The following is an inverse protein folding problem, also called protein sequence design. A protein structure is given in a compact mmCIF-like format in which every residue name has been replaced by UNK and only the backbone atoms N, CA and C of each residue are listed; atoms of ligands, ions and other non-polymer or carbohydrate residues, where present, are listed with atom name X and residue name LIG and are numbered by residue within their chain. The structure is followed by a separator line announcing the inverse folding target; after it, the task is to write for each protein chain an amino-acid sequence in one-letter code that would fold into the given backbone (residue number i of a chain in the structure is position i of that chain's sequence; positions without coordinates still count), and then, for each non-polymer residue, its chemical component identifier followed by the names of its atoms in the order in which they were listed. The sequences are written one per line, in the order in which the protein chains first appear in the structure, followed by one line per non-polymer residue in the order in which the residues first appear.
data_IF_001940623563
#
_entry.id   IF_001940623563
#
_cell.length_a   1.000
_cell.length_b   1.000
_cell.length_c   1.000
_cell.angle_alpha   90.00
_cell.angle_beta   90.00
_cell.angle_gamma   90.00
#
_symmetry.space_group_name_H-M   'P 1'
#
loop_
_entity.id
_entity.type
_entity.pdbx_description
1 polymer ?
#
# COMPACT_ATOMS: atom_id res chain seq x y z
N UNK A 1 15.60 -31.70 -24.10
CA UNK A 1 15.90 -30.29 -24.21
C UNK A 1 15.88 -30.17 -22.61
N UNK A 2 16.23 -29.54 -22.16
CA UNK A 2 16.21 -28.78 -20.67
C UNK A 2 15.44 -27.51 -21.27
N UNK A 3 13.84 -27.22 -20.56
CA UNK A 3 13.52 -26.08 -21.33
C UNK A 3 13.84 -25.01 -20.22
N UNK A 4 14.47 -23.88 -21.13
CA UNK A 4 15.31 -22.87 -20.67
C UNK A 4 14.66 -21.68 -19.86
N UNK A 5 14.22 -21.45 -19.02
CA UNK A 5 13.80 -20.67 -18.02
C UNK A 5 14.20 -19.14 -17.83
N UNK A 6 13.49 -18.41 -17.65
CA UNK A 6 14.64 -17.12 -17.52
C UNK A 6 14.08 -16.62 -15.76
N UNK A 7 12.82 -17.34 -15.29
CA UNK A 7 12.31 -17.27 -13.99
C UNK A 7 13.39 -18.18 -12.77
N UNK A 8 13.51 -17.28 -11.98
CA UNK A 8 14.23 -17.94 -10.90
C UNK A 8 13.54 -18.82 -10.14
N UNK A 9 13.57 -19.91 -9.60
CA UNK A 9 13.11 -21.26 -9.06
C UNK A 9 12.28 -20.74 -8.21
N UNK A 10 12.69 -19.85 -6.82
CA UNK A 10 11.66 -19.13 -6.33
C UNK A 10 10.21 -18.56 -6.88
N UNK A 11 10.27 -17.98 -8.34
CA UNK A 11 9.11 -17.38 -8.67
C UNK A 11 8.32 -18.48 -9.12
N UNK A 12 8.95 -19.47 -10.18
CA UNK A 12 8.12 -20.39 -10.41
C UNK A 12 7.10 -21.02 -9.64
N UNK A 13 5.87 -20.60 -10.53
CA UNK A 13 4.73 -21.59 -9.99
C UNK A 13 3.49 -20.21 -9.21
N UNK A 14 4.02 -18.48 -9.26
CA UNK A 14 3.52 -17.92 -8.67
C UNK A 14 2.27 -17.10 -9.63
N UNK A 15 2.36 -17.61 -10.48
CA UNK A 15 1.12 -16.72 -11.35
C UNK A 15 -0.61 -17.56 -11.09
N UNK A 16 -0.51 -17.39 -9.73
CA UNK A 16 -1.98 -17.91 -9.44
C UNK A 16 -2.93 -16.05 -9.71
N UNK A 17 -3.75 -16.21 -10.17
CA UNK A 17 -5.13 -14.77 -10.12
C UNK A 17 -4.81 -14.48 -9.02
N UNK A 18 -4.58 -13.06 -8.50
CA UNK A 18 -4.74 -12.50 -7.05
C UNK A 18 -6.58 -12.74 -7.00
N UNK A 19 -6.65 -13.04 -5.30
CA UNK A 19 -7.81 -13.54 -5.39
C UNK A 19 -8.77 -11.67 -5.23
N UNK A 20 -8.11 -10.97 -4.75
CA UNK A 20 -8.58 -9.96 -4.13
C UNK A 20 -8.93 -8.91 -5.90
N UNK A 21 -8.39 -8.82 -6.54
CA UNK A 21 -8.43 -8.35 -8.17
C UNK A 21 -9.64 -9.18 -8.91
N UNK A 22 -9.57 -10.43 -8.85
CA UNK A 22 -10.50 -11.68 -9.52
C UNK A 22 -11.92 -11.52 -8.79
N UNK A 23 -12.19 -10.39 -7.64
CA UNK A 23 -13.53 -10.25 -6.83
C UNK A 23 -13.65 -8.72 -7.74
N UNK A 24 -12.39 -7.81 -7.49
CA UNK A 24 -12.93 -6.70 -8.60
C UNK A 24 -13.55 -6.86 -9.79
N UNK A 25 -13.08 -7.89 -10.51
CA UNK A 25 -13.49 -7.95 -11.93
C UNK A 25 -14.86 -9.05 -11.67
N UNK A 26 -15.42 -9.48 -10.78
CA UNK A 26 -16.70 -10.33 -10.39
C UNK A 26 -17.41 -9.10 -9.94
N UNK A 27 -17.27 -7.95 -9.28
CA UNK A 27 -18.06 -6.94 -8.94
C UNK A 27 -18.56 -5.60 -10.55
N UNK A 28 -17.08 -5.89 -11.57
CA UNK A 28 -17.43 -5.49 -12.35
C UNK A 28 -18.45 -5.88 -13.41
N UNK A 29 -18.22 -7.25 -13.56
CA UNK A 29 -19.21 -8.50 -14.48
C UNK A 29 -20.75 -8.20 -13.87
N UNK A 30 -20.55 -7.83 -12.20
CA UNK A 30 -22.41 -7.98 -11.67
C UNK A 30 -22.62 -6.38 -12.12
N UNK A 31 -22.33 -5.46 -11.82
CA UNK A 31 -22.59 -4.10 -12.16
C UNK A 31 -23.15 -3.77 -13.59
N UNK A 32 -22.08 -4.64 -14.48
CA UNK A 32 -22.67 -4.66 -16.03
C UNK A 32 -23.60 -5.25 -15.86
N UNK A 33 -24.36 -6.22 -15.72
CA UNK A 33 -25.49 -7.14 -15.50
C UNK A 33 -26.49 -6.63 -14.56
N UNK A 34 -26.27 -6.57 -13.74
CA UNK A 34 -27.71 -6.22 -13.06
C UNK A 34 -27.73 -4.51 -12.75
N UNK A 35 -26.73 -3.41 -12.92
CA UNK A 35 -26.94 -2.35 -13.18
C UNK A 35 -25.98 -1.39 -11.65
N UNK A 36 -25.55 -0.36 -11.55
CA UNK A 36 -24.85 0.36 -10.28
C UNK A 36 -25.60 0.18 -9.14
N UNK A 37 -26.84 1.10 -9.46
CA UNK A 37 -27.63 1.12 -8.40
C UNK A 37 -28.13 -0.48 -7.81
N UNK A 38 -27.87 -1.33 -7.89
CA UNK A 38 -27.91 -3.11 -7.39
C UNK A 38 -26.70 -3.59 -6.77
N UNK A 39 -25.67 -3.21 -7.21
CA UNK A 39 -24.40 -3.54 -6.80
C UNK A 39 -23.73 -3.09 -6.39
N UNK A 40 -23.28 -3.36 -4.36
CA UNK A 40 -22.23 -2.55 -3.74
C UNK A 40 -20.69 -3.13 -3.94
N UNK A 41 -20.00 -2.37 -4.36
CA UNK A 41 -18.88 -2.73 -4.92
C UNK A 41 -18.12 -2.49 -3.49
N UNK A 42 -17.79 -3.00 -2.72
CA UNK A 42 -16.72 -3.39 -1.72
C UNK A 42 -15.54 -4.23 -1.60
N UNK A 43 -14.79 -4.50 -2.94
CA UNK A 43 -14.03 -5.36 -3.05
C UNK A 43 -11.81 -4.83 -3.14
N UNK A 44 -11.79 -3.66 -3.47
CA UNK A 44 -11.37 -3.26 -2.99
C UNK A 44 -10.97 -2.12 -1.98
N UNK A 45 -10.03 -1.42 -1.47
CA UNK A 45 -9.61 -0.68 -0.06
C UNK A 45 -9.86 0.88 -0.34
N UNK A 46 -10.26 1.16 -1.63
CA UNK A 46 -10.92 2.69 -2.44
C UNK A 46 -12.11 3.30 -2.02
N UNK A 47 -11.60 4.46 -1.56
CA UNK A 47 -12.92 5.55 -1.10
C UNK A 47 -13.40 5.97 -2.02
N UNK A 48 -15.02 5.79 -2.77
CA UNK A 48 -16.00 6.42 -3.57
C UNK A 48 -16.80 7.42 -2.59
N UNK A 49 -17.54 7.60 -3.55
CA UNK A 49 -18.40 8.43 -2.74
C UNK A 49 -19.74 7.89 -3.77
N UNK A 50 -20.88 8.70 -2.95
CA UNK A 50 -22.06 7.84 -3.37
C UNK A 50 -22.32 7.50 -5.34
N UNK A 51 -22.00 8.55 -6.13
CA UNK A 51 -21.73 8.33 -7.70
C UNK A 51 -20.98 7.59 -8.14
N UNK A 52 -20.21 6.62 -7.36
CA UNK A 52 -18.38 5.80 -7.38
C UNK A 52 -17.63 6.12 -8.13
N UNK A 53 -17.32 7.46 -7.72
CA UNK A 53 -16.36 8.37 -8.16
C UNK A 53 -14.99 8.17 -7.15
N UNK A 54 -14.12 8.48 -7.51
CA UNK A 54 -12.92 8.46 -6.33
C UNK A 54 -12.82 9.43 -5.15
N UNK A 55 -12.96 9.48 -4.13
CA UNK A 55 -12.34 10.56 -2.82
C UNK A 55 -11.70 10.72 -3.39
N UNK A 56 -11.01 11.64 -3.17
CA UNK A 56 -9.44 12.48 -2.92
C UNK A 56 -9.36 13.59 -1.54
N UNK A 57 -8.20 13.96 -1.09
CA UNK A 57 -7.92 14.86 -0.14
C UNK A 57 -7.82 16.40 -0.84
N UNK A 58 -8.62 17.52 -1.52
CA UNK A 58 -8.42 18.33 -1.81
C UNK A 58 -6.95 19.16 -1.50
N UNK A 59 -6.76 19.00 -0.05
CA UNK A 59 -5.97 20.05 0.09
C UNK A 59 -4.35 18.98 -0.24
N UNK A 60 -4.80 17.85 -0.44
CA UNK A 60 -3.34 17.13 -0.86
C UNK A 60 -3.27 17.28 -1.72
N UNK A 61 -4.22 17.38 -3.15
CA UNK A 61 -4.48 17.38 -4.61
C UNK A 61 -3.54 19.30 -4.39
N UNK A 62 -3.91 20.04 -3.74
CA UNK A 62 -3.63 21.38 -3.85
C UNK A 62 -1.91 21.16 -3.74
N UNK A 63 -1.41 20.70 -2.91
CA UNK A 63 -0.41 20.99 -2.00
C UNK A 63 0.56 20.31 -3.22
N UNK A 64 0.37 18.93 -3.82
CA UNK A 64 0.71 18.27 -5.02
C UNK A 64 0.93 19.04 -6.06
N UNK A 65 0.07 19.89 -6.79
CA UNK A 65 -0.04 20.89 -7.80
C UNK A 65 0.95 21.98 -7.89
N UNK A 66 1.03 22.23 -6.69
CA UNK A 66 1.49 23.59 -6.01
C UNK A 66 3.35 23.15 -5.70
N UNK A 67 3.97 21.74 -5.11
CA UNK A 67 5.02 21.44 -5.47
C UNK A 67 6.25 22.28 -6.87
N UNK A 68 7.41 22.62 -6.57
CA UNK A 68 8.01 22.89 -7.24
C UNK A 68 8.63 21.73 -8.06
N UNK A 69 9.11 22.34 -9.52
CA UNK A 69 9.03 20.75 -10.31
C UNK A 69 10.57 20.15 -10.02
N UNK A 70 11.38 20.98 -9.25
CA UNK A 70 13.04 20.84 -9.03
C UNK A 70 12.38 19.80 -7.26
N UNK A 71 11.69 19.92 -6.51
CA UNK A 71 11.04 18.83 -5.33
C UNK A 71 10.62 17.87 -5.72
N UNK A 72 9.74 17.71 -7.02
CA UNK A 72 8.59 16.25 -7.95
C UNK A 72 10.30 15.60 -8.57
N UNK A 73 11.20 16.20 -8.78
CA UNK A 73 12.31 15.65 -9.42
C UNK A 73 13.54 15.20 -9.22
N UNK A 74 13.38 15.55 -7.88
CA UNK A 74 14.64 15.17 -6.63
C UNK A 74 14.98 13.57 -6.06
N UNK A 75 16.02 13.55 -5.61
CA UNK A 75 15.78 12.12 -5.22
C UNK A 75 15.35 11.97 -3.55
N UNK A 76 14.68 11.33 -3.29
CA UNK A 76 14.66 12.09 -1.56
C UNK A 76 15.83 10.74 -1.15
N UNK A 77 16.42 11.65 0.36
CA UNK A 77 17.05 10.87 0.87
C UNK A 77 16.44 8.87 1.39
N UNK A 78 17.70 8.85 1.95
CA UNK A 78 17.44 6.80 1.94
C UNK A 78 16.21 6.58 2.88
N UNK A 79 16.03 6.92 3.75
CA UNK A 79 15.25 7.19 5.17
C UNK A 79 13.59 8.11 4.23
N UNK A 80 13.76 8.58 3.35
CA UNK A 80 12.78 9.67 3.16
C UNK A 80 12.77 11.15 3.79
N UNK A 81 12.22 12.15 3.35
CA UNK A 81 12.37 13.58 3.44
C UNK A 81 12.00 13.84 5.11
N UNK A 82 13.03 14.48 6.11
CA UNK A 82 12.97 14.40 7.27
C UNK A 82 11.10 15.07 7.86
N UNK A 83 11.20 16.14 7.20
CA UNK A 83 9.83 16.76 7.77
C UNK A 83 8.52 15.80 7.24
N UNK A 84 8.51 14.77 6.63
CA UNK A 84 7.58 13.83 6.07
C UNK A 84 7.48 12.58 7.56
N UNK A 85 8.93 11.90 7.74
CA UNK A 85 8.98 11.53 8.65
C UNK A 85 8.60 11.88 10.35
N UNK A 86 8.88 13.32 10.28
CA UNK A 86 8.66 13.64 11.70
C UNK A 86 7.03 13.78 11.85
N UNK A 87 5.91 14.09 10.51
CA UNK A 87 4.74 14.45 10.49
C UNK A 87 3.90 12.81 11.08
N UNK A 88 4.77 12.30 9.93
CA UNK A 88 4.13 10.57 10.16
C UNK A 88 4.11 10.01 11.74
N UNK A 89 5.53 10.20 12.25
CA UNK A 89 5.14 9.77 13.62
C UNK A 89 4.54 10.77 14.37
N UNK A 90 4.13 11.93 14.36
CA UNK A 90 3.32 12.93 15.21
C UNK A 90 2.31 12.85 14.73
N UNK A 91 1.61 11.99 13.43
CA UNK A 91 0.36 11.89 13.30
C UNK A 91 0.13 10.33 13.84
N UNK A 92 0.79 9.17 13.69
CA UNK A 92 0.48 8.39 14.38
C UNK A 92 0.48 8.03 15.43
N UNK A 93 1.17 9.07 16.27
CA UNK A 93 1.26 8.52 17.50
C UNK A 93 0.65 9.61 18.93
N UNK A 94 -0.34 10.87 17.53
CA UNK A 94 -0.85 12.40 18.33
C UNK A 94 -0.25 12.56 19.54
N UNK A 95 0.87 12.39 19.91
CA UNK A 95 1.05 12.63 21.31
C UNK A 95 1.32 11.69 22.43
N UNK A 96 0.70 10.58 21.92
CA UNK A 96 0.72 8.83 22.80
C UNK A 96 2.07 7.93 22.67
N UNK A 97 2.88 8.89 22.35
CA UNK A 97 3.98 8.39 22.43
C UNK A 97 4.58 7.20 23.64
N UNK A 98 4.92 5.78 23.25
CA UNK A 98 5.80 5.45 24.63
C UNK A 98 6.93 5.73 25.24
N UNK A 99 6.84 5.69 26.48
CA UNK A 99 8.08 6.66 27.26
C UNK A 99 9.07 5.73 27.31
N UNK A 100 9.87 5.97 27.59
CA UNK A 100 11.65 5.05 27.27
C UNK A 100 11.54 4.37 26.34
N UNK A 101 10.73 4.71 25.27
CA UNK A 101 11.30 3.73 23.79
C UNK A 101 11.12 4.98 22.45
N UNK A 102 12.63 4.00 21.62
CA UNK A 102 13.14 4.33 21.04
C UNK A 102 11.67 4.63 19.16
N UNK A 103 11.46 5.93 18.87
CA UNK A 103 10.44 5.51 17.63
C UNK A 103 11.36 6.25 16.30
N UNK A 104 11.26 5.79 15.65
CA UNK A 104 11.90 5.98 14.49
C UNK A 104 11.06 6.04 13.10
N UNK A 105 11.14 6.21 12.09
CA UNK A 105 10.03 6.33 10.53
C UNK A 105 11.27 6.37 9.38
N UNK A 106 10.57 5.41 8.53
CA UNK A 106 11.74 5.14 7.23
C UNK A 106 10.27 5.40 5.89
N UNK A 107 10.54 5.93 5.01
CA UNK A 107 9.87 5.99 4.01
C UNK A 107 9.61 4.29 3.09
N UNK A 108 8.74 3.79 2.46
CA UNK A 108 8.70 2.80 1.88
C UNK A 108 7.61 2.85 0.85
N UNK A 109 7.62 1.94 -0.64
CA UNK A 109 6.77 1.91 -1.58
C UNK A 109 6.04 1.36 -0.91
N UNK A 110 5.05 2.33 -0.35
CA UNK A 110 2.99 1.89 0.03
C UNK A 110 3.63 1.06 1.45
N UNK A 111 2.15 0.26 2.07
CA UNK A 111 2.48 -0.63 3.18
C UNK A 111 2.75 -1.29 2.54
N UNK A 112 2.80 -1.96 1.65
CA UNK A 112 3.36 -3.39 0.91
C UNK A 112 4.59 -3.60 1.27
N UNK A 113 5.75 -2.18 0.58
CA UNK A 113 6.63 -1.85 1.38
C UNK A 113 7.32 -2.31 2.81
N UNK A 114 6.48 -1.58 3.13
CA UNK A 114 6.29 -1.60 4.76
C UNK A 114 6.60 -3.43 5.44
N UNK A 115 5.21 -3.93 5.00
CA UNK A 115 5.41 -4.85 5.75
C UNK A 115 6.93 -6.32 4.80
N UNK A 116 7.16 -5.81 3.33
CA UNK A 116 8.05 -6.35 3.36
C UNK A 116 9.61 -6.19 4.10
N UNK A 117 9.72 -5.15 4.52
CA UNK A 117 11.14 -4.76 4.96
C UNK A 117 10.72 -5.08 6.21
N UNK A 118 9.93 -4.71 7.28
CA UNK A 118 9.54 -4.96 8.48
C UNK A 118 9.65 -7.17 8.40
N UNK A 119 9.50 -7.79 7.62
CA UNK A 119 9.83 -9.25 7.84
C UNK A 119 11.11 -9.25 7.44
N UNK A 120 11.58 -9.24 6.32
CA UNK A 120 12.82 -9.01 5.83
C UNK A 120 13.75 -8.53 6.41
N UNK A 121 13.58 -7.27 7.68
CA UNK A 121 14.88 -6.87 8.41
C UNK A 121 14.66 -7.77 9.66
N UNK A 122 13.18 -8.21 10.42
CA UNK A 122 13.23 -8.71 11.77
C UNK A 122 13.01 -10.05 12.20
N UNK A 123 12.75 -10.57 10.78
CA UNK A 123 12.17 -12.20 11.11
C UNK A 123 13.13 -12.74 10.14
N UNK A 124 13.19 -13.51 11.10
CA UNK A 124 14.31 -14.67 10.81
C UNK A 124 13.69 -15.84 10.16
N UNK A 125 14.17 -16.88 9.51
CA UNK A 125 13.73 -18.09 8.85
C UNK A 125 13.44 -18.98 10.02
N UNK A 126 12.25 -19.52 10.16
CA UNK A 126 11.68 -19.91 11.00
C UNK A 126 10.84 -19.07 11.97
N UNK A 127 11.29 -18.13 12.38
CA UNK A 127 10.52 -17.34 13.26
C UNK A 127 8.71 -17.54 12.84
N UNK A 128 7.71 -16.93 13.73
CA UNK A 128 6.78 -16.72 13.36
C UNK A 128 6.38 -15.01 13.36
N UNK A 129 5.62 -14.52 12.78
CA UNK A 129 4.86 -13.22 12.29
C UNK A 129 3.42 -13.62 12.56
N UNK A 130 3.41 -12.51 13.61
CA UNK A 130 1.60 -12.76 14.06
C UNK A 130 0.95 -11.60 13.02
N UNK A 131 -0.29 -12.26 12.10
CA UNK A 131 -1.15 -11.52 11.05
C UNK A 131 -2.32 -11.69 11.97
N UNK A 132 -3.60 -11.03 11.89
CA UNK A 132 -5.12 -11.10 11.50
C UNK A 132 -5.23 -12.09 10.72
N UNK A 133 -6.47 -12.56 12.20
CA UNK A 133 -7.01 -14.04 11.20
C UNK A 133 -8.23 -13.52 10.33
N UNK A 134 -8.52 -13.16 9.25
CA UNK A 134 -9.74 -12.78 8.71
C UNK A 134 -9.38 -13.04 6.95
#
# INVERSE_FOLDING_TARGET
MAEFTMTASNATGKGKPDPSFSSAGNAGTAIAKYGKENVTDATLGVLKDENGDFLSLPTVNKCYRELPANELMDYAPIPGLKDYLDAAIANAFKGHQPKGTYTGAVATPGGTGAIHHMIFNYVEKGQKFVIPNW
#
